data_IF_317167075762
#
_entry.id   IF_317167075762
#
_cell.length_a   1.000
_cell.length_b   1.000
_cell.length_c   1.000
_cell.angle_alpha   90.00
_cell.angle_beta   90.00
_cell.angle_gamma   90.00
#
_symmetry.space_group_name_H-M   'P 1'
#
loop_
_entity.id
_entity.type
_entity.pdbx_description
1 polymer ?
#
# COMPACT_ATOMS: atom_id res chain seq x y z
N UNK A 1 -52.85 36.01 -116.27
CA UNK A 1 -52.59 36.00 -114.62
C UNK A 1 -51.55 34.86 -114.53
N UNK A 2 -50.85 34.83 -113.90
CA UNK A 2 -49.53 36.18 -114.02
C UNK A 2 -48.16 35.36 -114.27
N UNK A 3 -47.33 35.40 -115.01
CA UNK A 3 -45.97 34.69 -115.11
C UNK A 3 -44.85 36.12 -114.17
N UNK A 4 -45.70 37.14 -114.13
CA UNK A 4 -44.99 38.28 -113.13
C UNK A 4 -45.07 38.12 -111.58
N UNK A 5 -46.44 37.13 -110.64
CA UNK A 5 -46.11 37.03 -109.71
C UNK A 5 -45.33 35.66 -108.84
N UNK A 6 -45.33 34.27 -110.07
CA UNK A 6 -44.71 33.59 -110.14
C UNK A 6 -42.96 33.78 -109.85
N UNK A 7 -42.48 34.52 -110.73
CA UNK A 7 -41.21 35.68 -110.95
C UNK A 7 -40.67 36.14 -109.75
N UNK A 8 -41.66 36.86 -109.20
CA UNK A 8 -41.51 37.54 -107.90
C UNK A 8 -41.61 36.66 -106.63
N UNK A 9 -42.12 35.68 -106.24
CA UNK A 9 -42.28 34.70 -105.30
C UNK A 9 -41.25 33.62 -105.32
N UNK A 10 -40.25 33.52 -106.47
CA UNK A 10 -39.19 32.79 -106.59
C UNK A 10 -37.91 33.68 -105.90
N UNK A 11 -37.93 34.95 -106.65
CA UNK A 11 -36.95 36.06 -106.27
C UNK A 11 -37.10 35.84 -105.22
N UNK A 12 -38.11 36.61 -103.98
CA UNK A 12 -38.37 36.49 -102.76
C UNK A 12 -38.10 35.43 -102.28
N UNK A 13 -38.34 34.06 -102.42
CA UNK A 13 -37.89 32.57 -101.95
C UNK A 13 -36.30 32.69 -101.97
N UNK A 14 -35.83 33.28 -103.01
CA UNK A 14 -34.29 32.42 -103.16
C UNK A 14 -33.60 33.89 -102.33
N UNK A 15 -34.02 34.97 -102.29
CA UNK A 15 -33.44 36.17 -101.35
C UNK A 15 -33.30 35.59 -100.18
N UNK A 16 -34.60 34.96 -99.43
CA UNK A 16 -34.65 34.57 -98.25
C UNK A 16 -34.17 33.09 -97.84
N UNK A 17 -33.91 33.06 -98.94
CA UNK A 17 -33.26 31.43 -98.59
C UNK A 17 -31.49 32.07 -98.55
N UNK A 18 -30.92 32.72 -99.46
CA UNK A 18 -29.73 33.28 -99.40
C UNK A 18 -29.52 33.99 -98.08
N UNK A 19 -30.69 34.59 -97.45
CA UNK A 19 -30.09 35.42 -95.88
C UNK A 19 -30.17 34.41 -95.03
N UNK A 20 -31.21 33.10 -94.93
CA UNK A 20 -31.10 32.36 -94.27
C UNK A 20 -29.81 31.90 -93.95
N UNK A 21 -29.25 31.30 -95.03
CA UNK A 21 -27.88 30.51 -95.48
C UNK A 21 -27.33 31.24 -94.93
N UNK A 22 -26.88 32.34 -94.98
CA UNK A 22 -25.83 33.45 -94.81
C UNK A 22 -25.82 33.82 -93.34
N UNK A 23 -26.61 33.89 -92.74
CA UNK A 23 -26.96 33.84 -91.18
C UNK A 23 -26.57 32.75 -90.42
N UNK A 24 -26.59 31.52 -91.16
CA UNK A 24 -26.34 29.72 -90.64
C UNK A 24 -25.14 29.97 -90.77
N UNK A 25 -24.22 30.37 -91.28
CA UNK A 25 -23.00 30.45 -91.61
C UNK A 25 -22.20 31.67 -91.19
N UNK A 26 -22.84 32.87 -90.74
CA UNK A 26 -22.37 33.63 -89.85
C UNK A 26 -22.21 32.86 -88.48
N UNK A 27 -23.58 32.19 -88.16
CA UNK A 27 -23.76 32.09 -86.71
C UNK A 27 -22.87 30.62 -86.51
N UNK A 28 -22.81 29.79 -87.24
CA UNK A 28 -21.79 28.77 -87.62
C UNK A 28 -20.14 29.08 -87.46
N UNK A 29 -19.69 30.42 -88.22
CA UNK A 29 -18.28 30.66 -88.11
C UNK A 29 -18.26 31.06 -87.00
N UNK A 30 -19.49 32.32 -86.15
CA UNK A 30 -19.04 32.87 -84.55
C UNK A 30 -19.03 31.74 -83.62
N UNK A 31 -19.71 30.78 -84.03
CA UNK A 31 -19.82 29.45 -83.11
C UNK A 31 -18.36 28.80 -82.85
N UNK A 32 -17.79 28.80 -83.89
CA UNK A 32 -16.35 28.29 -84.78
C UNK A 32 -15.01 29.35 -84.05
N UNK A 33 -15.40 30.37 -84.07
CA UNK A 33 -14.41 31.43 -83.03
C UNK A 33 -14.61 31.85 -81.75
N UNK A 34 -15.84 31.49 -81.11
CA UNK A 34 -15.92 31.06 -79.79
C UNK A 34 -15.33 30.00 -79.30
N UNK A 35 -15.68 28.74 -80.51
CA UNK A 35 -14.84 27.73 -79.78
C UNK A 35 -13.62 27.48 -79.78
N UNK A 36 -12.76 28.43 -80.92
CA UNK A 36 -11.40 28.91 -80.63
C UNK A 36 -10.91 29.63 -79.72
N UNK A 37 -11.67 30.37 -79.53
CA UNK A 37 -11.41 31.30 -78.18
C UNK A 37 -11.48 30.54 -76.85
N UNK A 38 -12.37 30.14 -76.91
CA UNK A 38 -12.23 29.67 -75.74
C UNK A 38 -11.52 28.23 -75.51
N UNK A 39 -10.52 27.76 -76.55
CA UNK A 39 -9.92 27.00 -76.53
C UNK A 39 -8.47 27.37 -75.95
N UNK A 40 -8.35 28.75 -76.35
CA UNK A 40 -6.51 29.01 -75.52
C UNK A 40 -7.37 29.36 -74.61
N UNK A 41 -8.17 29.95 -73.75
CA UNK A 41 -8.67 30.41 -72.09
C UNK A 41 -9.46 29.40 -71.75
N UNK A 42 -8.58 28.26 -71.84
CA UNK A 42 -9.41 26.44 -70.99
C UNK A 42 -7.73 26.24 -70.69
N UNK A 43 -8.36 25.70 -68.98
CA UNK A 43 -7.46 25.35 -67.75
C UNK A 43 -8.28 23.73 -67.46
N UNK A 44 -6.85 22.66 -68.18
CA UNK A 44 -7.51 21.15 -67.39
C UNK A 44 -7.37 21.13 -66.20
N UNK A 45 -7.68 20.52 -65.25
CA UNK A 45 -8.07 20.10 -63.85
C UNK A 45 -7.75 18.62 -63.48
N UNK A 46 -6.70 18.47 -62.99
CA UNK A 46 -6.75 16.79 -63.15
C UNK A 46 -6.83 16.69 -61.03
N UNK A 47 -7.75 15.97 -61.22
CA UNK A 47 -7.87 16.20 -59.19
C UNK A 47 -6.84 14.72 -58.85
N UNK A 48 -6.57 14.62 -57.92
CA UNK A 48 -6.15 13.46 -57.18
C UNK A 48 -6.41 13.52 -56.15
N UNK A 49 -6.30 11.85 -55.35
CA UNK A 49 -6.37 10.83 -56.00
C UNK A 49 -7.19 10.41 -56.80
N UNK A 50 -6.86 9.41 -57.63
CA UNK A 50 -8.01 8.85 -58.94
C UNK A 50 -9.65 8.44 -58.30
N UNK A 51 -9.46 8.30 -56.74
CA UNK A 51 -10.89 8.03 -56.01
C UNK A 51 -11.53 8.92 -56.12
N UNK A 52 -10.83 10.11 -55.67
CA UNK A 52 -11.62 11.38 -55.55
C UNK A 52 -12.27 11.84 -57.30
N UNK A 53 -11.40 11.63 -58.26
CA UNK A 53 -11.85 12.30 -59.52
C UNK A 53 -12.99 11.28 -59.85
N UNK A 54 -13.60 10.25 -60.02
CA UNK A 54 -14.44 9.61 -59.93
C UNK A 54 -15.62 10.14 -59.72
N UNK A 55 -15.77 10.91 -58.40
CA UNK A 55 -16.76 11.67 -57.45
C UNK A 55 -16.82 13.05 -57.25
N UNK A 56 -15.71 13.59 -58.21
CA UNK A 56 -15.09 14.65 -58.38
C UNK A 56 -16.24 15.83 -59.23
N UNK A 57 -16.36 17.00 -58.61
CA UNK A 57 -17.74 18.10 -59.25
C UNK A 57 -16.76 19.47 -59.08
N UNK A 58 -16.93 20.24 -60.22
CA UNK A 58 -16.40 21.33 -60.34
C UNK A 58 -17.24 22.28 -60.38
N UNK A 59 -17.16 22.94 -59.30
CA UNK A 59 -18.31 24.76 -59.47
C UNK A 59 -17.74 25.94 -59.37
N UNK A 60 -17.83 26.51 -60.38
CA UNK A 60 -17.96 28.06 -60.49
C UNK A 60 -18.58 28.69 -59.36
N UNK A 61 -17.77 29.53 -58.08
CA UNK A 61 -18.37 30.12 -57.13
C UNK A 61 -18.52 31.64 -57.63
N UNK A 62 -17.59 32.00 -58.11
CA UNK A 62 -17.35 33.82 -58.47
C UNK A 62 -16.63 33.24 -59.91
N UNK A 63 -16.92 34.90 -61.02
CA UNK A 63 -16.52 35.14 -62.30
C UNK A 63 -17.49 34.41 -63.19
N UNK A 64 -16.73 34.55 -64.68
CA UNK A 64 -17.78 34.24 -65.75
C UNK A 64 -17.16 33.02 -66.34
N UNK A 65 -17.35 31.84 -66.00
CA UNK A 65 -16.31 30.62 -66.31
C UNK A 65 -17.59 29.76 -67.00
N UNK A 66 -17.45 28.78 -67.22
CA UNK A 66 -18.21 27.36 -68.08
C UNK A 66 -17.02 26.10 -67.22
N UNK A 67 -18.14 25.39 -66.51
CA UNK A 67 -17.15 24.24 -66.41
C UNK A 67 -17.60 22.61 -67.57
N UNK A 68 -16.97 22.13 -68.51
CA UNK A 68 -17.50 21.12 -69.09
C UNK A 68 -16.27 19.67 -68.58
N UNK A 69 -16.63 18.91 -68.23
CA UNK A 69 -16.07 17.73 -67.52
C UNK A 69 -14.91 17.94 -66.60
N UNK A 70 -13.43 17.88 -67.14
CA UNK A 70 -12.37 18.42 -66.29
C UNK A 70 -11.86 19.66 -66.80
N UNK A 71 -12.84 20.60 -67.59
CA UNK A 71 -11.88 21.37 -68.48
C UNK A 71 -13.00 22.60 -68.05
N UNK A 72 -11.84 23.66 -67.35
CA UNK A 72 -12.61 24.94 -67.13
C UNK A 72 -12.73 26.26 -67.85
N UNK A 73 -13.46 26.79 -69.23
CA UNK A 73 -13.54 27.70 -70.11
C UNK A 73 -13.86 29.40 -69.20
N UNK A 74 -12.52 30.17 -69.61
CA UNK A 74 -13.16 31.54 -68.67
C UNK A 74 -13.70 32.35 -69.78
N UNK A 75 -14.23 33.14 -69.42
CA UNK A 75 -14.56 34.32 -70.43
C UNK A 75 -14.32 35.69 -69.50
N UNK A 76 -13.56 35.77 -68.09
CA UNK A 76 -13.35 36.83 -66.92
C UNK A 76 -11.85 36.55 -67.17
N UNK A 77 -10.81 37.37 -66.72
CA UNK A 77 -9.66 37.38 -66.10
C UNK A 77 -9.15 36.46 -64.73
N UNK A 78 -10.42 36.11 -63.83
CA UNK A 78 -10.38 35.66 -63.02
C UNK A 78 -11.74 35.14 -62.92
N UNK A 79 -11.49 33.66 -62.03
CA UNK A 79 -12.86 32.48 -61.27
C UNK A 79 -12.15 31.83 -60.59
N UNK A 80 -13.42 31.88 -59.29
CA UNK A 80 -13.17 31.06 -58.50
C UNK A 80 -13.97 30.25 -58.40
N UNK A 81 -12.86 28.95 -58.20
CA UNK A 81 -13.66 27.59 -58.15
C UNK A 81 -13.83 26.21 -57.11
N UNK A 82 -15.00 26.27 -56.80
CA UNK A 82 -14.84 24.92 -55.61
C UNK A 82 -15.01 23.79 -56.02
N UNK A 83 -13.93 22.95 -55.82
CA UNK A 83 -13.66 21.45 -56.07
C UNK A 83 -13.88 20.57 -55.13
N UNK A 84 -15.22 19.79 -54.93
CA UNK A 84 -15.64 18.59 -54.20
C UNK A 84 -15.43 17.12 -54.50
N UNK A 85 -15.47 16.39 -53.70
CA UNK A 85 -15.78 15.08 -54.12
C UNK A 85 -15.90 14.49 -52.70
N UNK A 86 -17.32 13.25 -52.95
CA UNK A 86 -18.04 12.60 -51.65
C UNK A 86 -16.44 12.12 -50.99
N UNK A 87 -16.82 11.94 -49.50
CA UNK A 87 -15.62 11.32 -48.76
C UNK A 87 -14.44 12.64 -48.64
N UNK A 88 -14.60 13.66 -49.29
CA UNK A 88 -13.24 14.45 -49.44
C UNK A 88 -13.47 16.04 -49.03
N UNK A 89 -12.19 16.61 -48.31
CA UNK A 89 -12.63 18.11 -48.00
C UNK A 89 -12.40 18.93 -49.70
N UNK A 90 -13.64 19.98 -49.34
CA UNK A 90 -13.86 20.45 -50.68
C UNK A 90 -12.72 21.76 -50.30
N UNK A 91 -12.12 22.12 -51.54
CA UNK A 91 -10.54 22.94 -52.29
C UNK A 91 -11.33 24.13 -52.78
N UNK A 92 -11.21 24.95 -52.67
CA UNK A 92 -11.62 26.54 -53.31
C UNK A 92 -9.95 27.30 -53.56
N UNK A 93 -10.23 27.55 -55.06
CA UNK A 93 -9.16 28.04 -55.65
C UNK A 93 -9.63 29.00 -56.68
N UNK A 94 -8.54 30.09 -56.82
CA UNK A 94 -9.16 31.23 -57.85
C UNK A 94 -7.81 30.75 -58.77
N UNK A 95 -8.58 30.71 -60.08
CA UNK A 95 -7.56 31.11 -61.07
C UNK A 95 -7.69 32.26 -62.00
N UNK A 96 -6.44 32.29 -62.09
CA UNK A 96 -6.12 33.90 -63.13
C UNK A 96 -5.98 33.39 -64.55
N UNK A 97 -5.67 34.92 -65.35
CA UNK A 97 -5.07 34.77 -66.76
C UNK A 97 -3.92 33.65 -67.02
N UNK A 98 -3.09 34.14 -66.10
CA UNK A 98 -2.01 33.01 -66.14
C UNK A 98 -2.45 31.34 -66.14
N UNK A 99 -3.07 31.28 -65.23
CA UNK A 99 -3.56 29.71 -65.18
C UNK A 99 -3.93 29.07 -66.80
N UNK A 100 -4.44 29.55 -67.84
CA UNK A 100 -5.17 29.14 -69.03
C UNK A 100 -4.28 28.57 -69.62
N UNK A 101 -4.53 27.73 -70.48
CA UNK A 101 -3.17 27.23 -71.15
C UNK A 101 -2.83 26.00 -70.39
N UNK A 102 -2.81 26.07 -69.40
CA UNK A 102 -1.99 25.17 -69.10
C UNK A 102 -2.73 23.71 -68.20
N UNK A 103 -2.36 22.76 -67.34
CA UNK A 103 -3.02 21.75 -66.73
C UNK A 103 -2.33 21.68 -65.09
N UNK A 104 -3.37 21.77 -64.51
CA UNK A 104 -3.79 21.96 -63.23
C UNK A 104 -3.75 20.84 -61.96
N UNK A 105 -3.23 19.99 -61.38
CA UNK A 105 -3.48 19.27 -60.54
C UNK A 105 -3.80 19.81 -59.40
N UNK A 106 -5.24 19.32 -58.82
CA UNK A 106 -5.80 19.72 -57.60
C UNK A 106 -5.33 18.19 -56.66
N UNK A 107 -4.91 18.47 -55.36
CA UNK A 107 -5.11 16.74 -54.72
C UNK A 107 -6.15 17.46 -53.05
N UNK A 108 -7.22 16.53 -53.74
CA UNK A 108 -8.25 16.55 -52.03
C UNK A 108 -7.43 15.57 -51.28
N UNK A 109 -7.77 15.83 -50.22
CA UNK A 109 -7.52 15.08 -48.75
C UNK A 109 -8.52 14.23 -48.37
N UNK A 110 -8.61 13.50 -48.05
CA UNK A 110 -9.78 12.80 -47.34
C UNK A 110 -10.10 13.58 -46.51
N UNK A 111 -11.55 13.74 -46.17
CA UNK A 111 -12.50 14.10 -44.76
C UNK A 111 -11.60 13.20 -43.87
N UNK A 112 -11.31 13.02 -42.42
CA UNK A 112 -11.62 12.64 -41.23
C UNK A 112 -12.63 11.74 -41.04
N UNK A 113 -12.43 10.79 -40.49
CA UNK A 113 -13.74 10.00 -40.05
C UNK A 113 -13.52 10.31 -38.63
N UNK A 114 -14.65 9.52 -37.72
CA UNK A 114 -14.74 9.75 -36.25
C UNK A 114 -14.69 8.02 -35.88
N UNK A 115 -13.84 8.35 -34.70
CA UNK A 115 -13.26 6.87 -33.83
C UNK A 115 -14.18 7.08 -32.55
N UNK A 116 -15.38 6.12 -32.21
CA UNK A 116 -15.93 5.72 -30.85
C UNK A 116 -15.67 4.74 -30.66
N UNK A 117 -14.72 4.92 -29.37
CA UNK A 117 -14.52 3.08 -28.21
C UNK A 117 -14.85 3.59 -26.84
N UNK A 118 -15.42 2.33 -26.54
CA UNK A 118 -15.89 2.77 -24.89
C UNK A 118 -15.34 1.08 -24.60
N UNK A 119 -14.74 1.09 -23.39
CA UNK A 119 -14.46 0.21 -22.76
C UNK A 119 -15.53 -0.34 -21.79
N UNK A 120 -15.56 -2.10 -21.38
CA UNK A 120 -16.33 -2.72 -20.58
C UNK A 120 -15.21 -3.43 -19.18
N UNK A 121 -15.55 -3.51 -18.48
CA UNK A 121 -16.69 -2.66 -17.73
C UNK A 121 -16.10 -0.80 -18.06
N UNK A 122 -17.10 -0.17 -17.78
CA UNK A 122 -16.77 1.33 -17.90
C UNK A 122 -16.01 1.87 -16.41
N UNK A 123 -14.62 1.85 -16.80
CA UNK A 123 -13.71 2.71 -16.28
C UNK A 123 -13.07 3.29 -16.53
N UNK A 124 -12.59 4.59 -16.25
CA UNK A 124 -11.27 5.18 -16.75
C UNK A 124 -9.86 4.20 -17.02
N UNK A 125 -9.88 4.86 -18.11
CA UNK A 125 -8.24 4.16 -18.90
C UNK A 125 -7.30 5.10 -19.58
N UNK A 126 -6.38 4.54 -20.05
CA UNK A 126 -5.54 5.26 -20.50
C UNK A 126 -5.56 4.90 -21.88
N UNK A 127 -5.79 5.78 -23.23
CA UNK A 127 -5.74 5.34 -24.55
C UNK A 127 -4.52 5.89 -24.83
N UNK A 128 -4.41 4.58 -25.93
CA UNK A 128 -3.06 4.95 -26.71
C UNK A 128 -3.65 4.81 -28.36
N UNK A 129 -3.35 5.92 -29.25
CA UNK A 129 -2.83 5.54 -30.48
C UNK A 129 -1.58 5.80 -31.51
N UNK A 130 -1.48 4.08 -32.29
CA UNK A 130 0.18 4.15 -32.58
C UNK A 130 1.32 4.63 -31.45
N UNK A 131 0.93 3.79 -30.35
CA UNK A 131 1.63 4.21 -28.84
C UNK A 131 1.88 5.61 -28.06
N UNK A 132 1.30 6.37 -28.90
CA UNK A 132 0.82 7.66 -28.51
C UNK A 132 -0.41 8.28 -27.49
N UNK A 133 -0.15 8.50 -26.37
CA UNK A 133 -1.47 8.54 -25.35
C UNK A 133 -1.98 9.62 -25.62
N UNK A 134 -3.50 9.62 -25.70
CA UNK A 134 -4.45 10.73 -26.08
C UNK A 134 -5.27 11.18 -24.87
N UNK A 135 -5.85 10.20 -23.97
CA UNK A 135 -6.72 10.58 -23.46
C UNK A 135 -6.98 9.63 -21.89
N UNK A 136 -7.46 9.93 -20.55
CA UNK A 136 -7.70 9.06 -20.03
C UNK A 136 -9.30 9.09 -19.91
N UNK A 137 -9.81 8.44 -20.24
CA UNK A 137 -11.88 8.25 -19.73
C UNK A 137 -11.98 6.83 -20.15
N UNK A 138 -13.40 6.72 -19.87
CA UNK A 138 -13.63 4.98 -20.10
C UNK A 138 -14.46 5.17 -21.60
N UNK A 139 -14.62 6.40 -21.80
CA UNK A 139 -14.54 6.54 -23.93
C UNK A 139 -13.66 6.84 -24.72
N UNK A 140 -13.24 6.90 -25.75
CA UNK A 140 -12.80 7.35 -26.76
C UNK A 140 -13.46 7.92 -27.81
N UNK A 141 -13.19 9.48 -28.32
CA UNK A 141 -14.14 9.92 -29.42
C UNK A 141 -13.14 10.87 -29.68
N UNK A 142 -12.64 10.61 -31.12
CA UNK A 142 -11.55 11.36 -31.69
C UNK A 142 -11.40 11.56 -33.36
N UNK A 143 -11.76 12.83 -34.03
CA UNK A 143 -11.59 12.55 -35.14
C UNK A 143 -9.97 12.24 -36.10
N UNK A 144 -9.95 10.96 -36.91
CA UNK A 144 -8.69 10.69 -37.20
C UNK A 144 -8.23 10.97 -39.21
N UNK A 145 -7.34 11.07 -39.72
CA UNK A 145 -7.35 11.14 -40.92
C UNK A 145 -7.89 8.94 -41.58
N UNK A 146 -7.91 9.40 -42.57
CA UNK A 146 -8.25 7.65 -42.95
C UNK A 146 -6.83 6.59 -43.01
N UNK A 147 -7.21 6.19 -42.36
CA UNK A 147 -5.95 4.73 -42.02
C UNK A 147 -5.93 3.41 -41.43
N UNK A 148 -4.89 3.19 -40.83
CA UNK A 148 -5.28 2.20 -39.70
C UNK A 148 -4.10 2.56 -38.88
N UNK A 149 -4.75 2.08 -37.54
CA UNK A 149 -4.73 2.35 -36.38
C UNK A 149 -4.48 1.33 -35.81
N UNK A 150 -2.89 1.31 -34.32
CA UNK A 150 -2.62 0.42 -33.19
C UNK A 150 -3.79 1.65 -32.30
N UNK A 151 -4.79 0.85 -31.89
CA UNK A 151 -5.65 1.65 -30.35
C UNK A 151 -4.88 0.79 -29.40
N UNK A 152 -4.38 1.16 -28.12
CA UNK A 152 -4.39 0.26 -27.10
C UNK A 152 -4.47 1.08 -25.47
N UNK A 153 -5.18 0.12 -24.80
CA UNK A 153 -6.38 0.22 -23.63
C UNK A 153 -4.60 -0.06 -22.41
N UNK A 154 -5.10 1.03 -21.32
CA UNK A 154 -3.80 0.37 -20.38
C UNK A 154 -4.56 1.03 -19.53
N UNK A 155 -4.77 0.09 -17.98
CA UNK A 155 -5.23 0.28 -16.61
C UNK A 155 -4.71 -0.02 -15.64
N UNK A 156 -4.17 0.40 -14.46
CA UNK A 156 -3.82 0.02 -13.01
C UNK A 156 -3.85 -1.83 -12.70
N UNK A 157 -5.44 -1.91 -13.20
CA UNK A 157 -6.19 -2.92 -12.51
C UNK A 157 -6.81 -4.09 -13.62
N UNK A 158 -5.97 -3.90 -14.95
CA UNK A 158 -6.84 -4.50 -16.16
C UNK A 158 -5.60 -4.99 -17.05
N UNK A 159 -5.81 -6.01 -17.68
CA UNK A 159 -5.20 -6.32 -18.91
C UNK A 159 -5.00 -5.21 -19.93
N UNK A 160 -3.67 -5.08 -20.29
CA UNK A 160 -3.44 -4.20 -21.70
C UNK A 160 -4.20 -5.11 -22.56
N UNK A 161 -5.18 -4.38 -23.36
CA UNK A 161 -5.57 -4.47 -24.41
C UNK A 161 -5.51 -3.47 -25.58
N UNK A 162 -4.88 -4.98 -26.86
CA UNK A 162 -4.11 -3.68 -28.61
C UNK A 162 -5.40 -3.95 -28.89
N UNK A 163 -6.04 -3.46 -30.23
CA UNK A 163 -6.68 -3.73 -30.86
C UNK A 163 -5.56 -2.70 -32.39
N UNK A 164 -6.25 -3.53 -33.83
CA UNK A 164 -5.80 -2.68 -34.85
C UNK A 164 -7.33 -2.16 -35.10
N UNK A 165 -7.93 -0.83 -35.44
CA UNK A 165 -8.50 -0.36 -36.44
C UNK A 165 -8.60 0.18 -37.20
N UNK A 166 -9.64 0.54 -38.61
CA UNK A 166 -9.17 0.50 -40.04
C UNK A 166 -10.23 2.01 -40.02
N UNK A 167 -9.61 3.18 -39.66
CA UNK A 167 -10.55 4.53 -40.27
C UNK A 167 -11.02 4.79 -41.37
N UNK A 168 -12.40 4.85 -41.85
CA UNK A 168 -12.49 5.30 -43.59
C UNK A 168 -13.33 6.74 -43.30
N UNK A 169 -12.80 7.45 -44.61
CA UNK A 169 -13.19 8.69 -44.91
C UNK A 169 -14.86 9.01 -44.51
N UNK A 170 -14.86 10.26 -43.92
CA UNK A 170 -16.25 11.07 -43.31
C UNK A 170 -16.96 9.56 -42.80
N UNK A 171 -16.46 8.37 -42.15
CA UNK A 171 -17.70 7.91 -40.94
C UNK A 171 -17.02 7.45 -39.39
N UNK A 172 -18.38 6.82 -39.42
CA UNK A 172 -18.05 6.95 -37.65
C UNK A 172 -17.78 5.14 -37.25
N UNK A 173 -16.98 5.25 -36.66
CA UNK A 173 -16.17 3.72 -36.37
C UNK A 173 -16.43 3.55 -34.65
N UNK A 174 -17.49 2.54 -34.62
CA UNK A 174 -17.72 2.03 -33.40
C UNK A 174 -16.66 0.83 -32.76
N UNK A 175 -16.42 0.73 -31.54
CA UNK A 175 -15.74 -0.18 -31.13
C UNK A 175 -16.14 -0.23 -29.21
N UNK A 176 -16.01 -1.52 -29.46
CA UNK A 176 -16.33 -2.33 -27.38
C UNK A 176 -15.15 -2.99 -27.18
N UNK A 177 -14.57 -2.71 -26.12
CA UNK A 177 -13.29 -3.21 -25.77
C UNK A 177 -13.68 -3.81 -23.99
N UNK A 178 -13.21 -5.01 -23.87
CA UNK A 178 -13.52 -5.66 -22.84
C UNK A 178 -12.12 -5.66 -22.51
N UNK A 179 -11.75 -5.29 -21.39
CA UNK A 179 -10.66 -4.83 -20.13
C UNK A 179 -10.79 -6.25 -19.11
N UNK A 180 -10.49 -7.07 -19.38
CA UNK A 180 -10.31 -8.21 -18.23
C UNK A 180 -9.79 -7.65 -17.01
N UNK A 181 -10.24 -8.02 -15.86
CA UNK A 181 -9.65 -7.53 -14.17
C UNK A 181 -8.32 -8.06 -14.18
N UNK A 182 -7.21 -7.59 -13.57
CA UNK A 182 -6.19 -8.84 -13.49
C UNK A 182 -5.97 -9.47 -12.40
N UNK A 183 -5.21 -10.87 -11.88
CA UNK A 183 -4.97 -11.14 -10.45
C UNK A 183 -3.70 -10.92 -10.03
N UNK A 184 -3.50 -11.17 -8.92
CA UNK A 184 -2.44 -11.26 -8.42
C UNK A 184 -2.01 -12.62 -7.52
N UNK A 185 -0.62 -12.48 -7.36
CA UNK A 185 -0.56 -13.89 -6.46
C UNK A 185 0.21 -13.79 -5.55
N UNK A 186 0.00 -14.14 -3.91
CA UNK A 186 0.75 -13.72 -3.21
C UNK A 186 1.06 -15.21 -2.50
N UNK A 187 2.17 -15.15 -1.82
CA UNK A 187 3.06 -16.41 -1.00
C UNK A 187 3.26 -15.84 0.27
N UNK A 188 2.85 -16.23 1.29
CA UNK A 188 2.98 -15.93 2.66
C UNK A 188 4.41 -16.83 3.00
N UNK A 189 5.13 -16.72 3.88
CA UNK A 189 6.11 -17.40 4.73
C UNK A 189 5.87 -16.70 6.56
N UNK A 190 5.66 -17.86 7.54
CA UNK A 190 5.55 -16.82 9.08
C UNK A 190 6.29 -18.21 9.81
N UNK A 191 6.84 -17.60 10.92
CA UNK A 191 7.72 -17.82 11.59
C UNK A 191 7.23 -17.37 12.92
N UNK A 192 6.73 -18.29 13.87
CA UNK A 192 6.01 -19.84 14.21
C UNK A 192 5.15 -19.82 13.32
N UNK A 193 4.49 -20.97 13.05
CA UNK A 193 3.11 -21.30 12.26
C UNK A 193 1.89 -20.75 13.04
N UNK A 194 1.45 -20.25 12.04
CA UNK A 194 -0.54 -19.30 12.44
C UNK A 194 -1.21 -19.43 11.70
N UNK A 195 -2.08 -18.38 11.99
CA UNK A 195 -3.13 -17.59 10.80
C UNK A 195 -2.89 -16.73 9.72
N UNK A 196 -2.90 -16.60 8.38
CA UNK A 196 -2.91 -15.73 7.57
C UNK A 196 -4.48 -15.23 7.58
N UNK A 197 -4.76 -13.71 7.68
CA UNK A 197 -6.62 -13.52 6.50
C UNK A 197 -6.03 -12.19 6.06
N UNK A 198 -6.72 -12.11 4.70
CA UNK A 198 -6.89 -11.01 3.65
C UNK A 198 -8.35 -10.86 3.59
N UNK A 199 -7.85 -9.77 4.04
CA UNK A 199 -9.23 -8.40 4.41
C UNK A 199 -9.96 -9.21 5.14
N UNK A 200 -9.22 -9.59 6.25
CA UNK A 200 -10.09 -10.37 7.49
C UNK A 200 -10.80 -11.23 7.14
N UNK A 201 -10.58 -12.40 5.51
CA UNK A 201 -10.90 -13.53 5.67
C UNK A 201 -10.12 -14.79 5.59
N UNK A 202 -9.84 -15.67 6.48
CA UNK A 202 -8.76 -16.23 6.57
C UNK A 202 -8.23 -17.27 5.44
N UNK A 203 -7.06 -17.49 4.83
CA UNK A 203 -6.36 -18.20 3.93
C UNK A 203 -5.55 -19.44 4.67
N UNK A 204 -5.09 -20.00 3.75
CA UNK A 204 -4.34 -21.31 3.55
C UNK A 204 -3.12 -20.92 3.56
N UNK A 205 -2.25 -20.78 4.87
CA UNK A 205 -0.79 -19.91 4.24
C UNK A 205 0.13 -20.96 3.51
N UNK A 206 -0.23 -22.25 2.83
CA UNK A 206 0.74 -23.42 2.96
C UNK A 206 0.46 -22.99 1.27
N UNK A 207 -0.68 -22.45 0.64
CA UNK A 207 -1.31 -22.20 -1.07
C UNK A 207 -0.71 -21.05 -1.28
N UNK A 208 -0.43 -20.59 -2.50
CA UNK A 208 -0.73 -19.44 -3.54
C UNK A 208 -1.93 -18.59 -3.27
N UNK A 209 -2.02 -17.78 -2.52
CA UNK A 209 -3.44 -16.75 -2.41
C UNK A 209 -3.48 -16.24 -3.50
N UNK A 210 -4.54 -16.07 -3.88
CA UNK A 210 -4.96 -15.06 -5.42
C UNK A 210 -5.65 -13.99 -5.03
N UNK A 211 -5.28 -12.96 -5.27
CA UNK A 211 -5.61 -11.95 -5.14
C UNK A 211 -6.17 -11.01 -6.34
N UNK A 212 -7.81 -10.45 -6.11
CA UNK A 212 -8.04 -9.13 -7.33
C UNK A 212 -7.54 -7.98 -7.31
N UNK A 213 -7.61 -7.29 -8.44
CA UNK A 213 -6.58 -5.75 -8.55
C UNK A 213 -7.01 -4.92 -7.41
N UNK A 214 -6.31 -4.02 -6.93
CA UNK A 214 -6.04 -3.22 -6.00
C UNK A 214 -5.54 -3.23 -4.64
N UNK A 215 -6.07 -2.69 -3.53
CA UNK A 215 -5.42 -2.84 -2.01
C UNK A 215 -5.99 -3.88 -1.49
N UNK A 216 -4.74 -4.67 -0.92
CA UNK A 216 -5.32 -6.05 -0.13
C UNK A 216 -4.53 -5.61 1.62
N UNK A 217 -5.42 -5.94 2.93
CA UNK A 217 -4.82 -6.11 3.99
C UNK A 217 -4.17 -7.43 4.34
N UNK A 218 -3.25 -7.95 4.52
CA UNK A 218 -2.68 -9.26 5.15
C UNK A 218 -2.42 -8.91 6.55
N UNK A 219 -3.05 -9.72 7.17
CA UNK A 219 -2.85 -9.89 8.51
C UNK A 219 -2.70 -11.17 9.04
N UNK A 220 -1.38 -11.48 9.85
CA UNK A 220 -0.58 -12.66 10.58
C UNK A 220 -0.34 -12.56 11.85
N UNK A 221 -1.27 -13.81 12.50
CA UNK A 221 -1.11 -14.34 13.67
C UNK A 221 -0.61 -15.74 14.31
N UNK A 222 -0.11 -15.55 15.45
CA UNK A 222 0.12 -17.01 16.20
C UNK A 222 -0.02 -16.44 17.68
N UNK A 223 -0.89 -17.84 18.20
CA UNK A 223 -0.72 -17.90 19.83
C UNK A 223 0.43 -17.76 20.78
N UNK A 224 0.21 -16.64 21.20
CA UNK A 224 1.71 -15.95 22.38
C UNK A 224 2.44 -14.94 21.58
N UNK A 225 1.86 -15.02 20.32
CA UNK A 225 3.10 -13.31 19.49
C UNK A 225 2.25 -12.36 19.17
N UNK A 226 2.99 -11.27 18.88
CA UNK A 226 2.31 -10.23 18.46
C UNK A 226 1.43 -10.21 16.98
N UNK A 227 0.74 -9.75 16.38
CA UNK A 227 0.09 -10.02 15.07
C UNK A 227 0.75 -8.56 14.65
N UNK A 228 1.09 -9.31 13.35
CA UNK A 228 1.53 -7.94 12.35
C UNK A 228 1.04 -8.07 10.81
N UNK A 229 0.17 -6.53 10.63
CA UNK A 229 -0.63 -6.46 9.75
C UNK A 229 0.51 -5.99 8.81
N UNK A 230 0.30 -6.03 7.36
CA UNK A 230 0.71 -5.92 5.85
C UNK A 230 -0.05 -5.22 4.80
N UNK A 231 0.18 -4.59 4.47
CA UNK A 231 -0.36 -4.18 3.27
C UNK A 231 0.24 -4.55 1.54
N UNK A 232 -0.41 -4.95 0.76
CA UNK A 232 0.15 -5.38 -0.59
C UNK A 232 -1.12 -4.43 -1.33
N UNK A 233 -0.66 -4.21 -2.55
CA UNK A 233 -1.38 -3.45 -3.76
C UNK A 233 -0.79 -3.77 -4.95
N UNK A 234 -2.24 -5.03 -5.40
CA UNK A 234 -1.99 -5.87 -6.93
C UNK A 234 -2.42 -4.42 -8.10
N UNK A 235 -1.36 -4.29 -8.87
CA UNK A 235 -1.41 -3.79 -10.07
C UNK A 235 -0.99 -4.34 -11.18
N UNK A 236 -1.29 -3.95 -12.56
CA UNK A 236 -0.80 -4.02 -13.68
C UNK A 236 0.86 -4.59 -13.77
N UNK A 237 1.30 -3.47 -12.79
CA UNK A 237 2.96 -3.28 -12.48
C UNK A 237 3.61 -4.76 -11.88
N UNK A 238 2.50 -4.74 -10.57
CA UNK A 238 3.12 -5.61 -9.54
C UNK A 238 1.62 -6.80 -9.49
N UNK A 239 1.95 -8.13 -9.47
CA UNK A 239 0.88 -9.22 -9.27
C UNK A 239 1.53 -9.92 -8.68
N UNK A 240 2.86 -10.31 -8.19
CA UNK A 240 3.59 -11.15 -7.72
C UNK A 240 4.56 -10.45 -6.57
N UNK A 241 3.96 -11.34 -5.34
CA UNK A 241 4.24 -10.99 -3.58
C UNK A 241 4.82 -12.22 -3.02
N UNK A 242 5.75 -12.13 -2.52
CA UNK A 242 6.58 -12.76 -1.73
C UNK A 242 6.61 -12.64 -0.31
N UNK A 243 6.21 -12.30 0.85
CA UNK A 243 6.78 -12.19 2.54
C UNK A 243 6.63 -13.37 3.14
N UNK A 244 7.60 -13.02 4.03
CA UNK A 244 7.93 -13.33 5.43
C UNK A 244 7.56 -12.77 6.17
N UNK A 245 7.30 -13.42 7.64
CA UNK A 245 6.82 -12.94 8.42
C UNK A 245 7.29 -13.66 9.67
N UNK A 246 7.81 -12.79 10.37
CA UNK A 246 8.71 -13.40 11.60
C UNK A 246 7.74 -12.84 12.88
N UNK A 247 7.06 -13.10 13.74
CA UNK A 247 6.66 -12.36 14.88
C UNK A 247 7.02 -12.80 16.35
N UNK A 248 7.04 -11.74 17.18
CA UNK A 248 7.28 -10.97 17.97
C UNK A 248 6.84 -11.48 19.02
N UNK A 249 7.49 -12.64 20.19
CA UNK A 249 6.62 -13.28 20.66
C UNK A 249 6.15 -12.03 22.48
N UNK A 250 5.04 -12.65 22.70
CA UNK A 250 4.34 -11.49 23.63
C UNK A 250 5.01 -12.00 25.22
N UNK A 251 5.46 -10.52 26.12
CA UNK A 251 6.14 -11.33 27.03
C UNK A 251 5.34 -12.09 28.46
N UNK A 252 6.07 -12.78 28.93
CA UNK A 252 5.72 -13.79 29.72
C UNK A 252 4.95 -12.70 31.36
N UNK A 253 3.68 -13.11 31.69
CA UNK A 253 3.40 -12.64 32.68
C UNK A 253 3.67 -13.49 34.07
N UNK A 254 3.83 -12.93 35.00
CA UNK A 254 4.11 -13.64 36.44
C UNK A 254 3.45 -13.07 37.53
N UNK A 255 2.53 -13.91 37.61
CA UNK A 255 1.79 -13.97 38.99
C UNK A 255 2.11 -14.43 40.23
N UNK A 256 3.10 -13.67 41.16
CA UNK A 256 3.50 -14.25 42.44
C UNK A 256 2.97 -14.41 43.45
N UNK A 257 3.14 -15.35 44.42
CA UNK A 257 3.01 -15.83 45.98
C UNK A 257 4.55 -15.60 46.56
N UNK A 258 4.27 -14.70 47.22
CA UNK A 258 5.89 -14.59 48.05
C UNK A 258 5.26 -15.02 49.58
N UNK A 259 6.30 -15.58 50.30
CA UNK A 259 6.51 -15.85 51.44
C UNK A 259 8.00 -16.14 52.74
N UNK A 260 8.19 -15.26 53.11
CA UNK A 260 8.36 -13.85 53.73
C UNK A 260 7.48 -13.09 53.05
N UNK A 261 6.86 -11.85 53.04
CA UNK A 261 6.91 -10.72 52.17
C UNK A 261 8.28 -10.25 52.36
N UNK A 262 8.23 -8.76 50.92
CA UNK A 262 9.23 -8.13 50.83
C UNK A 262 10.68 -8.82 50.60
N UNK A 263 11.28 -9.49 50.16
CA UNK A 263 12.33 -10.35 49.77
C UNK A 263 12.26 -9.58 48.70
N UNK A 264 13.53 -10.30 47.89
CA UNK A 264 13.94 -9.80 46.63
C UNK A 264 13.96 -10.84 45.50
N UNK A 265 13.13 -10.44 44.61
CA UNK A 265 12.66 -11.29 43.52
C UNK A 265 13.43 -10.99 42.30
N UNK A 266 14.22 -11.97 41.66
CA UNK A 266 14.98 -11.86 40.51
C UNK A 266 14.84 -12.75 39.66
N UNK A 267 14.41 -12.74 38.61
CA UNK A 267 13.99 -13.08 36.96
C UNK A 267 15.20 -13.12 36.42
N UNK A 268 15.83 -14.46 35.79
CA UNK A 268 16.76 -14.15 34.88
C UNK A 268 18.19 -13.62 35.51
N UNK A 269 18.29 -13.27 36.61
CA UNK A 269 19.41 -13.03 37.17
C UNK A 269 18.97 -10.87 37.25
N UNK A 270 18.07 -10.87 36.90
CA UNK A 270 17.17 -9.37 37.27
C UNK A 270 16.65 -8.84 38.23
N UNK A 271 16.61 -8.03 38.88
CA UNK A 271 16.11 -7.54 40.13
C UNK A 271 14.33 -7.40 39.46
N UNK A 272 13.60 -7.64 40.20
CA UNK A 272 11.84 -7.43 39.89
C UNK A 272 11.23 -6.27 40.73
N UNK A 273 10.50 -5.70 40.79
CA UNK A 273 9.86 -4.53 41.76
C UNK A 273 8.48 -5.36 41.82
N UNK A 274 8.43 -5.90 42.79
CA UNK A 274 7.24 -7.01 43.80
C UNK A 274 5.78 -6.10 43.93
N UNK A 275 6.07 -5.10 44.06
CA UNK A 275 4.67 -3.91 44.28
C UNK A 275 3.51 -4.43 43.58
N UNK A 276 3.21 -4.65 42.39
CA UNK A 276 1.91 -5.44 41.27
C UNK A 276 2.24 -6.79 41.93
N UNK A 277 1.11 -7.56 41.72
CA UNK A 277 0.95 -8.75 42.03
C UNK A 277 1.32 -9.67 40.38
N UNK A 278 1.05 -8.87 39.10
CA UNK A 278 1.47 -9.52 38.18
C UNK A 278 2.96 -8.82 37.24
N UNK A 279 3.86 -9.60 37.37
CA UNK A 279 5.29 -8.84 36.47
C UNK A 279 5.18 -9.36 34.90
N UNK A 280 5.47 -8.05 33.64
CA UNK A 280 5.76 -8.82 32.50
C UNK A 280 7.24 -8.88 32.42
N UNK A 281 8.04 -10.20 32.07
CA UNK A 281 9.04 -9.85 31.73
C UNK A 281 9.53 -10.70 30.25
N UNK A 282 10.47 -10.06 29.33
CA UNK A 282 10.94 -10.97 28.05
C UNK A 282 10.98 -12.13 27.92
N UNK A 283 9.76 -12.91 26.62
CA UNK A 283 9.96 -14.19 26.44
C UNK A 283 10.92 -14.70 26.50
N UNK A 284 11.14 -16.14 27.13
CA UNK A 284 12.88 -16.77 27.08
C UNK A 284 11.93 -18.35 26.71
N UNK A 285 12.08 -19.43 26.32
CA UNK A 285 12.13 -20.85 26.15
C UNK A 285 11.77 -21.44 28.04
N UNK A 286 12.70 -21.12 28.55
CA UNK A 286 12.64 -20.88 30.40
C UNK A 286 13.01 -19.70 30.77
N UNK A 287 12.51 -19.40 32.25
CA UNK A 287 12.79 -18.39 33.49
C UNK A 287 13.16 -19.09 34.51
N UNK A 288 14.44 -18.24 34.73
CA UNK A 288 14.94 -18.94 36.09
C UNK A 288 14.33 -18.08 37.04
N UNK A 289 13.75 -18.25 38.29
CA UNK A 289 13.16 -17.45 39.01
C UNK A 289 14.42 -17.72 40.24
N UNK A 290 14.83 -16.34 40.98
CA UNK A 290 15.25 -16.60 42.85
C UNK A 290 14.51 -15.89 43.38
N UNK A 291 14.36 -16.08 44.86
CA UNK A 291 13.51 -15.55 45.30
C UNK A 291 14.23 -15.66 46.76
N UNK A 292 14.90 -14.56 47.80
CA UNK A 292 15.78 -14.32 48.78
C UNK A 292 14.97 -13.40 49.37
N UNK A 293 15.17 -13.29 50.75
CA UNK A 293 15.51 -12.57 51.93
C UNK A 293 16.55 -12.91 52.99
N UNK A 294 16.98 -11.76 53.59
CA UNK A 294 17.92 -11.91 54.69
C UNK A 294 16.55 -13.05 55.65
N UNK A 295 18.06 -13.59 56.86
CA UNK A 295 17.74 -14.58 57.49
C UNK A 295 16.63 -15.81 56.90
N UNK A 296 16.55 -16.18 55.87
CA UNK A 296 16.25 -17.23 54.91
C UNK A 296 17.13 -17.93 53.88
N UNK A 297 16.89 -18.87 53.68
CA UNK A 297 17.19 -20.03 52.74
C UNK A 297 17.05 -19.53 51.16
N UNK A 298 17.48 -19.22 50.26
CA UNK A 298 17.31 -18.80 49.07
C UNK A 298 16.46 -19.70 48.30
N UNK A 299 15.17 -19.57 47.67
CA UNK A 299 14.86 -20.22 46.90
C UNK A 299 14.76 -20.36 45.64
N UNK A 300 14.49 -21.00 44.46
CA UNK A 300 15.47 -21.06 42.87
C UNK A 300 14.39 -22.13 42.63
N UNK A 301 13.79 -21.50 41.38
CA UNK A 301 13.10 -22.69 40.22
C UNK A 301 13.16 -22.10 38.90
N UNK A 302 13.18 -23.05 38.29
CA UNK A 302 13.20 -22.57 36.85
C UNK A 302 12.03 -22.98 35.81
N UNK A 303 11.19 -22.49 35.12
CA UNK A 303 10.19 -23.10 34.38
C UNK A 303 10.40 -22.99 33.18
N UNK A 304 9.64 -23.97 32.22
CA UNK A 304 9.30 -23.82 30.92
C UNK A 304 8.63 -23.06 30.80
N UNK A 305 8.45 -22.38 29.83
CA UNK A 305 7.20 -21.39 29.50
C UNK A 305 6.69 -20.78 28.00
N UNK A 306 5.40 -20.49 27.55
CA UNK A 306 5.21 -20.64 26.40
C UNK A 306 5.36 -18.42 26.11
N UNK A 307 5.39 -18.17 24.70
CA UNK A 307 5.03 -16.98 24.54
C UNK A 307 3.56 -16.05 25.00
N UNK A 308 3.48 -15.57 25.69
CA UNK A 308 2.67 -14.39 26.10
C UNK A 308 1.83 -15.14 27.92
N UNK A 309 2.13 -16.76 28.14
CA UNK A 309 1.82 -17.19 28.86
C UNK A 309 1.49 -16.22 30.57
N UNK A 310 0.97 -16.58 31.27
CA UNK A 310 0.62 -15.92 32.45
C UNK A 310 0.95 -17.35 33.69
N UNK A 311 1.99 -17.42 34.42
CA UNK A 311 2.32 -18.16 34.61
C UNK A 311 2.60 -17.83 36.63
N UNK A 312 2.09 -19.14 37.53
CA UNK A 312 1.95 -18.71 38.63
C UNK A 312 3.12 -19.34 39.48
N UNK A 313 3.92 -18.05 40.30
CA UNK A 313 5.12 -18.75 40.99
C UNK A 313 4.66 -18.29 42.11
N UNK A 314 4.52 -19.72 43.28
CA UNK A 314 4.13 -19.69 45.04
C UNK A 314 5.84 -19.81 45.41
N UNK A 315 6.36 -19.13 45.95
CA UNK A 315 7.82 -19.58 46.90
C UNK A 315 7.53 -19.16 48.26
N UNK A 316 8.37 -20.24 49.28
CA UNK A 316 7.97 -19.81 50.70
C UNK A 316 9.43 -20.38 51.32
N UNK A 317 10.05 -19.21 51.70
CA UNK A 317 11.21 -19.41 51.80
C UNK A 317 11.40 -19.91 53.33
N UNK A 318 11.99 -21.35 53.87
CA UNK A 318 12.00 -21.71 55.02
C UNK A 318 13.41 -21.12 55.67
N UNK A 319 13.00 -20.70 56.96
CA UNK A 319 13.78 -19.94 58.08
C UNK A 319 15.52 -20.54 57.57
N UNK A 320 16.73 -19.73 57.44
CA UNK A 320 18.08 -20.60 57.72
C UNK A 320 18.23 -20.54 59.46
N UNK A 321 18.81 -21.22 59.54
CA UNK A 321 19.05 -21.68 61.02
C UNK A 321 20.69 -21.60 61.29
N UNK A 322 21.38 -21.34 62.87
CA UNK A 322 22.72 -20.83 62.83
C UNK A 322 22.84 -20.95 64.34
N UNK A 323 23.74 -21.71 64.67
CA UNK A 323 24.32 -22.15 65.89
C UNK A 323 24.95 -21.12 66.55
N UNK A 324 24.75 -20.87 67.80
CA UNK A 324 24.74 -19.52 68.81
C UNK A 324 25.25 -20.20 70.37
N UNK A 325 26.34 -19.96 70.69
CA UNK A 325 26.78 -20.32 71.97
C UNK A 325 26.67 -19.13 73.22
N UNK A 326 25.75 -19.58 74.16
CA UNK A 326 25.57 -18.42 75.34
C UNK A 326 25.87 -19.06 76.45
N UNK A 327 26.79 -17.97 77.16
CA UNK A 327 27.72 -18.16 78.00
C UNK A 327 27.46 -17.16 79.25
N UNK A 328 27.44 -17.38 80.50
CA UNK A 328 26.88 -16.17 81.35
C UNK A 328 28.48 -16.90 82.92
N UNK A 329 28.59 -15.73 83.73
CA UNK A 329 29.56 -15.69 84.85
C UNK A 329 28.76 -16.87 86.24
N UNK A 330 27.85 -17.23 85.51
CA UNK A 330 26.82 -18.09 86.58
C UNK A 330 26.00 -19.09 85.85
N UNK A 331 25.87 -20.64 86.48
CA UNK A 331 24.77 -20.55 85.82
C UNK A 331 23.52 -20.18 85.73
N UNK A 332 23.10 -19.92 84.68
CA UNK A 332 21.60 -19.50 84.42
C UNK A 332 20.76 -19.69 83.17
N UNK A 333 19.57 -19.60 83.60
CA UNK A 333 18.41 -20.49 82.28
C UNK A 333 18.74 -19.34 81.41
N UNK A 334 18.49 -19.77 80.04
CA UNK A 334 18.26 -18.98 78.68
C UNK A 334 17.06 -19.02 78.18
N UNK A 335 16.52 -18.22 77.92
CA UNK A 335 15.58 -18.10 77.04
C UNK A 335 15.28 -17.03 75.84
N UNK A 336 15.08 -17.59 74.61
CA UNK A 336 15.22 -17.15 73.45
C UNK A 336 13.98 -16.84 73.04
N UNK A 337 13.12 -15.45 72.92
CA UNK A 337 11.63 -15.12 72.94
C UNK A 337 10.68 -15.10 74.14
N UNK A 338 11.27 -15.41 75.19
CA UNK A 338 10.39 -15.98 76.40
C UNK A 338 10.47 -17.46 76.57
N UNK A 339 10.45 -17.88 75.64
CA UNK A 339 11.09 -19.68 75.73
C UNK A 339 12.27 -19.92 76.55
N UNK A 340 11.76 -20.87 77.26
CA UNK A 340 13.39 -21.28 77.98
C UNK A 340 13.94 -22.50 77.17
N UNK A 341 15.43 -22.41 77.11
CA UNK A 341 15.82 -23.63 76.41
C UNK A 341 17.02 -24.25 77.34
N UNK A 342 16.99 -23.86 78.80
CA UNK A 342 18.24 -24.29 79.57
C UNK A 342 18.96 -23.65 80.02
N UNK A 343 20.15 -24.21 80.86
CA UNK A 343 21.22 -23.53 81.57
C UNK A 343 22.42 -23.25 81.05
N UNK A 344 23.40 -22.48 81.32
CA UNK A 344 24.31 -21.74 80.34
C UNK A 344 26.09 -22.83 81.13
N UNK A 345 26.44 -23.55 80.47
CA UNK A 345 26.81 -22.98 78.74
C UNK A 345 25.74 -23.60 78.05
N UNK A 346 25.09 -22.99 77.01
CA UNK A 346 24.18 -23.83 75.89
C UNK A 346 24.16 -23.28 74.75
N UNK A 347 24.57 -24.33 73.56
CA UNK A 347 24.69 -24.09 72.39
C UNK A 347 23.07 -24.30 72.00
N UNK A 348 22.64 -23.34 71.37
CA UNK A 348 21.26 -23.58 70.09
C UNK A 348 21.42 -23.70 69.03
N UNK A 349 20.97 -23.97 68.29
CA UNK A 349 20.27 -23.91 66.56
C UNK A 349 18.97 -22.73 66.57
N UNK A 350 19.36 -21.57 66.41
CA UNK A 350 18.53 -20.46 66.52
C UNK A 350 18.03 -20.10 64.82
N UNK A 351 16.79 -19.73 64.69
CA UNK A 351 16.78 -18.89 63.21
C UNK A 351 17.57 -17.67 63.51
N UNK A 352 17.88 -17.56 61.76
CA UNK A 352 18.94 -15.94 62.04
C UNK A 352 18.01 -15.20 61.48
N UNK A 353 17.20 -14.59 62.01
CA UNK A 353 16.26 -13.55 62.53
C UNK A 353 16.39 -12.92 63.90
N UNK A 354 16.14 -11.87 63.78
CA UNK A 354 15.78 -10.92 65.01
C UNK A 354 15.35 -11.19 66.63
N UNK A 355 16.03 -11.58 67.38
CA UNK A 355 15.29 -12.36 68.36
C UNK A 355 15.97 -11.60 70.00
N UNK A 356 15.80 -12.03 71.31
CA UNK A 356 16.02 -11.28 72.60
C UNK A 356 15.80 -12.15 73.22
N UNK A 357 17.60 -12.71 73.74
CA UNK A 357 18.03 -13.51 74.47
C UNK A 357 17.85 -13.04 76.00
N UNK A 358 17.35 -13.42 77.00
CA UNK A 358 17.08 -13.13 78.36
C UNK A 358 17.88 -14.57 79.37
N UNK A 359 18.74 -13.97 79.84
CA UNK A 359 19.29 -15.19 80.82
C UNK A 359 18.67 -14.57 82.62
N UNK A 360 18.76 -15.79 83.53
CA UNK A 360 17.60 -15.46 84.39
C UNK A 360 18.42 -16.58 85.74
N UNK A 361 19.35 -16.01 86.68
CA UNK A 361 19.23 -16.93 87.96
C UNK A 361 18.81 -16.61 89.44
N UNK A 362 18.99 -17.21 89.88
CA UNK A 362 18.45 -16.77 91.16
C UNK A 362 19.11 -15.94 91.74
N UNK A 363 18.74 -15.01 92.72
CA UNK A 363 19.88 -14.03 93.61
C UNK A 363 20.40 -13.00 92.17
N UNK A 364 20.41 -12.83 90.90
CA UNK A 364 20.63 -12.25 89.90
C UNK A 364 19.61 -11.35 89.01
N UNK A 365 20.16 -9.82 88.81
CA UNK A 365 19.18 -9.37 88.03
C UNK A 365 19.40 -10.20 86.81
N UNK A 366 18.29 -10.52 85.82
CA UNK A 366 18.03 -10.83 84.73
C UNK A 366 18.42 -9.76 83.89
N UNK A 367 19.46 -10.30 82.73
CA UNK A 367 20.07 -10.09 81.82
C UNK A 367 19.28 -10.06 80.28
N UNK A 368 19.04 -9.07 79.55
CA UNK A 368 18.26 -9.10 78.16
C UNK A 368 19.11 -8.63 77.20
N UNK A 369 19.61 -9.14 75.90
CA UNK A 369 20.50 -8.61 74.76
C UNK A 369 19.61 -9.15 73.47
N UNK A 370 18.98 -8.17 72.94
CA UNK A 370 18.71 -8.18 70.64
C UNK A 370 20.05 -8.68 70.28
N UNK A 371 19.41 -9.54 69.59
CA UNK A 371 20.16 -10.22 68.92
C UNK A 371 20.14 -10.56 67.24
N UNK A 372 21.34 -10.29 66.50
CA UNK A 372 20.43 -11.15 64.67
C UNK A 372 21.42 -11.91 64.05
N UNK A 373 20.96 -13.33 64.72
CA UNK A 373 22.36 -13.91 64.60
C UNK A 373 22.28 -14.60 62.74
N UNK A 374 23.84 -14.64 62.46
CA UNK A 374 24.54 -14.38 61.35
C UNK A 374 24.71 -15.98 60.42
N UNK A 375 24.16 -16.47 59.42
CA UNK A 375 24.86 -17.36 59.01
C UNK A 375 25.90 -17.96 58.66
N UNK A 376 27.02 -16.85 58.77
CA UNK A 376 28.70 -16.99 58.31
C UNK A 376 29.53 -16.81 59.35
N UNK A 377 28.73 -16.76 60.63
CA UNK A 377 30.00 -16.70 61.85
C UNK A 377 29.67 -17.09 63.12
N UNK A 378 29.94 -18.08 63.09
CA UNK A 378 29.67 -18.57 64.82
C UNK A 378 29.79 -17.46 65.89
N UNK A 379 28.69 -17.53 66.72
CA UNK A 379 28.34 -16.24 67.71
C UNK A 379 28.37 -17.25 69.15
N UNK A 380 29.28 -16.25 69.60
CA UNK A 380 29.15 -16.49 70.88
C UNK A 380 28.58 -15.10 72.26
N UNK A 381 27.54 -15.22 72.66
CA UNK A 381 26.61 -14.24 73.25
C UNK A 381 27.12 -14.26 75.11
N UNK A 382 27.97 -13.99 75.37
CA UNK A 382 28.37 -13.73 77.01
C UNK A 382 27.57 -12.84 77.81
N UNK A 383 27.18 -12.88 79.28
CA UNK A 383 26.24 -12.58 79.91
C UNK A 383 27.14 -12.34 81.28
N UNK A 384 27.72 -11.26 81.58
CA UNK A 384 28.27 -10.94 83.11
C UNK A 384 26.71 -10.28 83.94
N UNK A 385 26.27 -11.79 84.83
CA UNK A 385 25.24 -11.48 85.67
C UNK A 385 25.69 -10.48 87.00
N UNK A 386 24.58 -9.96 87.16
CA UNK A 386 25.17 -9.03 88.68
C UNK A 386 24.50 -9.33 89.66
N UNK A 387 24.99 -9.94 90.89
CA UNK A 387 24.13 -10.00 91.97
C UNK A 387 23.04 -9.13 92.15
N UNK A 388 21.74 -9.61 92.74
CA UNK A 388 21.05 -9.01 93.12
C UNK A 388 21.33 -8.23 94.79
N UNK A 389 20.64 -6.78 95.46
CA UNK A 389 21.10 -6.14 96.36
C UNK A 389 20.74 -7.56 97.85
N UNK A 390 19.69 -7.73 97.50
CA UNK A 390 19.81 -9.09 98.54
C UNK A 390 21.06 -10.15 98.59
N UNK A 391 21.31 -10.84 97.32
CA UNK A 391 22.32 -11.67 97.26
C UNK A 391 23.68 -11.08 97.61
N UNK A 392 23.78 -9.95 97.08
CA UNK A 392 25.11 -9.50 97.99
C UNK A 392 25.02 -9.22 99.83
N UNK A 393 24.03 -9.02 100.59
CA UNK A 393 23.66 -8.94 101.69
C UNK A 393 24.08 -10.43 102.37
N UNK A 394 23.73 -11.64 101.55
CA UNK A 394 23.89 -12.73 102.22
C UNK A 394 25.33 -13.20 102.31
N UNK A 395 26.20 -12.50 101.10
CA UNK A 395 28.16 -13.10 101.17
C UNK A 395 28.34 -12.29 101.42
N UNK A 396 28.14 -11.20 102.26
CA UNK A 396 29.20 -10.03 103.04
C UNK A 396 29.39 -10.93 104.41
N UNK A 397 30.89 -11.12 104.54
CA UNK A 397 31.05 -11.75 106.10
C UNK A 397 31.29 -11.06 107.16
N UNK A 398 30.63 -11.49 107.88
CA UNK A 398 30.29 -10.92 109.43
C UNK A 398 31.97 -11.07 109.90
N UNK A 399 32.35 -9.90 109.82
CA UNK A 399 34.03 -9.29 110.34
C UNK A 399 33.26 -9.20 112.22
N UNK A 400 33.67 -10.47 112.79
CA UNK A 400 33.55 -10.47 114.36
C UNK A 400 34.97 -9.44 114.86
N UNK A 401 34.58 -8.31 115.55
CA UNK A 401 35.56 -7.85 116.39
C UNK A 401 35.13 -8.19 117.70
N UNK A 402 35.98 -8.89 117.98
CA UNK A 402 36.05 -9.02 119.20
C UNK A 402 36.35 -7.91 120.64
N UNK A 403 35.35 -7.45 121.42
CA UNK A 403 35.96 -6.56 122.40
C UNK A 403 36.50 -7.20 123.51
N UNK A 404 37.80 -6.25 123.10
CA UNK A 404 38.78 -6.02 124.58
C UNK A 404 38.12 -5.50 125.95
N UNK A 405 37.93 -6.53 126.76
CA UNK A 405 37.61 -5.93 127.90
C UNK A 405 39.17 -6.05 128.66
#
# INVERSE_FOLDING_TARGET
MNRFDEEFRQAARHKRNTVAIASLVFAAFGLILAGYFLSFRSLSIEVRPEQARQSSVISITDGLALSFANRIYALSNTARLSISAAKYQTVELTVSDTDFGTNMTVILLPKPGMLRAAVTPSTPVNWYLNGQFVSQSSTLDTELSPGDYQLAVTSDYHEKVERSVTISAAQDTALSIDIPVIAGISRAAMTPPGEISVDGVPVDSTAAITLGPGPHQIEVSAAGYQPVTDQIIVTQAQREFTRAYNLQPQPVRIRHQLAPAAGSLFVNGKRLDISQDVISVPYRQSIDIEYSKPGFTTQRQSLAVSPGETVTVALTLPPEFVDITVTANVTAEVYLDGQAFGPTPLQLSVPALPATLELRADGYESARKSTTPKADQPQTHDFPLTPTAVAQLRYAPRVYTPSSG
#
